data_IF_429390551326
#
_entry.id   IF_429390551326
#
_cell.length_a   1.000
_cell.length_b   1.000
_cell.length_c   1.000
_cell.angle_alpha   90.00
_cell.angle_beta   90.00
_cell.angle_gamma   90.00
#
_symmetry.space_group_name_H-M   'P 1'
#
loop_
_entity.id
_entity.type
_entity.pdbx_description
1 polymer ?
#
# COMPACT_ATOMS: atom_id res chain seq x y z
N UNK A 1 23.72 -19.12 4.40
CA UNK A 1 22.99 -19.60 5.57
C UNK A 1 21.22 -19.42 5.26
N UNK A 2 21.08 -20.33 5.64
CA UNK A 2 19.34 -20.68 5.06
C UNK A 2 18.72 -20.53 5.99
N UNK A 3 17.53 -19.35 5.69
CA UNK A 3 17.20 -18.37 7.19
C UNK A 3 15.79 -19.58 6.60
N UNK A 4 15.36 -20.10 7.41
CA UNK A 4 14.00 -20.96 8.04
C UNK A 4 13.19 -20.02 8.93
N UNK A 5 12.23 -19.13 8.11
CA UNK A 5 11.17 -18.49 8.83
C UNK A 5 10.25 -19.38 8.94
N UNK A 6 9.59 -20.74 9.64
CA UNK A 6 8.55 -20.93 9.74
C UNK A 6 7.10 -20.32 10.19
N UNK A 7 6.68 -19.51 9.59
CA UNK A 7 5.08 -19.09 9.92
C UNK A 7 4.35 -19.86 8.80
N UNK A 8 3.51 -20.95 9.04
CA UNK A 8 2.76 -21.59 7.93
C UNK A 8 2.02 -20.69 7.57
N UNK A 9 1.55 -21.08 5.51
CA UNK A 9 1.49 -20.46 4.59
C UNK A 9 -0.45 -20.22 4.72
N UNK A 10 -1.13 -20.87 5.92
CA UNK A 10 -2.22 -20.75 6.35
C UNK A 10 -2.44 -19.41 6.95
N UNK A 11 -1.94 -18.77 7.35
CA UNK A 11 -2.21 -17.26 8.28
C UNK A 11 -1.86 -16.44 7.47
N UNK A 12 -1.14 -16.32 5.86
CA UNK A 12 -1.23 -15.50 5.11
C UNK A 12 -2.29 -15.66 3.99
N UNK A 13 -2.92 -16.83 3.94
CA UNK A 13 -4.17 -17.02 2.93
C UNK A 13 -4.75 -15.91 2.82
N UNK A 14 -5.26 -15.28 3.87
CA UNK A 14 -6.26 -14.32 4.36
C UNK A 14 -5.80 -13.19 3.05
N UNK A 15 -4.50 -12.81 3.70
CA UNK A 15 -4.08 -11.75 2.81
C UNK A 15 -3.48 -12.26 1.35
N UNK A 16 -3.34 -13.26 1.26
CA UNK A 16 -3.19 -13.41 -0.13
C UNK A 16 -4.03 -13.84 -1.01
N UNK A 17 -5.47 -13.96 -0.28
CA UNK A 17 -6.84 -14.27 -0.68
C UNK A 17 -7.51 -12.78 -1.30
N UNK A 18 -7.17 -11.67 -0.62
CA UNK A 18 -7.71 -10.56 -0.74
C UNK A 18 -6.69 -9.40 -1.80
N UNK A 19 -5.57 -10.38 -1.43
CA UNK A 19 -4.42 -9.56 -2.93
C UNK A 19 -4.85 -10.16 -4.03
N UNK A 20 -5.32 -11.58 -3.99
CA UNK A 20 -5.69 -12.57 -4.76
C UNK A 20 -6.87 -12.20 -5.59
N UNK A 21 -7.88 -11.64 -4.64
CA UNK A 21 -9.34 -11.03 -5.42
C UNK A 21 -9.05 -9.83 -5.55
N UNK A 22 -8.31 -8.61 -5.26
CA UNK A 22 -7.77 -7.71 -6.22
C UNK A 22 -6.76 -7.56 -7.12
N UNK A 23 -5.80 -8.51 -7.15
CA UNK A 23 -5.47 -9.15 -8.49
C UNK A 23 -6.49 -9.47 -9.30
N UNK A 24 -7.44 -10.13 -9.36
CA UNK A 24 -8.46 -11.23 -10.03
C UNK A 24 -9.20 -10.07 -10.52
N UNK A 25 -9.63 -9.41 -9.76
CA UNK A 25 -10.66 -8.29 -10.09
C UNK A 25 -10.05 -7.16 -10.85
N UNK A 26 -8.69 -6.99 -11.27
CA UNK A 26 -7.77 -6.28 -11.41
C UNK A 26 -7.53 -6.90 -12.67
N UNK A 27 -7.65 -8.12 -12.99
CA UNK A 27 -7.49 -9.44 -14.22
C UNK A 27 -8.66 -8.92 -14.62
N UNK A 28 -9.95 -8.90 -14.17
CA UNK A 28 -11.01 -9.20 -15.26
C UNK A 28 -11.35 -7.67 -15.21
N UNK A 29 -11.00 -6.58 -14.75
CA UNK A 29 -11.70 -5.14 -15.48
C UNK A 29 -9.63 -4.82 -16.34
N UNK A 30 -8.45 -5.96 -16.41
CA UNK A 30 -8.06 -5.40 -17.12
C UNK A 30 -8.27 -6.17 -18.36
N UNK A 31 -8.47 -7.62 -18.48
CA UNK A 31 -9.26 -8.01 -19.54
C UNK A 31 -10.73 -7.31 -20.31
N UNK A 32 -11.40 -6.47 -19.41
CA UNK A 32 -12.45 -5.48 -20.20
C UNK A 32 -11.55 -4.55 -20.79
N UNK A 33 -10.78 -4.20 -20.17
CA UNK A 33 -9.98 -2.81 -20.82
C UNK A 33 -9.15 -2.85 -22.25
N UNK A 34 -8.36 -4.07 -22.01
CA UNK A 34 -7.77 -5.03 -23.04
C UNK A 34 -9.07 -5.67 -24.36
N UNK A 35 -9.23 -5.90 -24.23
CA UNK A 35 -10.89 -6.25 -24.87
C UNK A 35 -11.46 -5.11 -25.29
N UNK A 36 -11.53 -4.02 -24.99
CA UNK A 36 -11.77 -2.37 -26.06
C UNK A 36 -10.90 -1.90 -26.22
N UNK A 37 -9.26 -2.04 -26.45
CA UNK A 37 -8.51 -1.54 -26.75
C UNK A 37 -8.74 -2.22 -28.57
N UNK A 38 -9.81 -1.39 -29.29
CA UNK A 38 -9.82 -1.44 -30.62
C UNK A 38 -10.85 -0.49 -31.22
N UNK A 39 -10.25 1.00 -31.38
CA UNK A 39 -11.50 1.50 -32.31
C UNK A 39 -11.00 1.60 -34.02
N UNK A 40 -11.87 0.48 -34.79
CA UNK A 40 -12.16 0.01 -35.55
C UNK A 40 -12.96 -0.83 -35.98
N UNK A 41 -13.52 -0.94 -37.03
CA UNK A 41 -15.03 -1.33 -37.62
C UNK A 41 -14.89 -3.08 -37.44
N UNK A 42 -14.74 -3.50 -35.86
CA UNK A 42 -15.77 -5.03 -35.52
C UNK A 42 -14.91 -4.90 -33.60
N UNK A 43 -16.13 -4.62 -32.68
CA UNK A 43 -15.41 -5.18 -31.66
C UNK A 43 -15.56 -6.39 -31.59
N UNK A 44 -14.00 -7.25 -30.53
CA UNK A 44 -14.16 -8.27 -30.67
C UNK A 44 -14.59 -8.61 -29.18
N UNK A 45 -16.26 -8.89 -29.15
CA UNK A 45 -16.81 -9.51 -27.89
C UNK A 45 -16.28 -10.64 -27.35
N UNK A 46 -16.27 -10.96 -26.35
CA UNK A 46 -15.56 -12.32 -25.45
C UNK A 46 -17.06 -12.39 -24.95
N UNK A 47 -17.63 -13.58 -25.88
CA UNK A 47 -18.97 -14.55 -25.29
C UNK A 47 -18.42 -15.30 -24.81
N UNK A 48 -18.93 -15.76 -23.84
CA UNK A 48 -19.08 -17.13 -22.77
C UNK A 48 -20.08 -17.52 -22.97
N UNK A 49 -19.96 -18.93 -23.65
CA UNK A 49 -20.99 -20.28 -23.34
C UNK A 49 -20.78 -21.04 -22.26
N UNK A 50 -22.03 -20.94 -21.85
CA UNK A 50 -22.37 -21.35 -20.60
C UNK A 50 -23.34 -23.18 -20.76
N UNK A 51 -23.36 -23.72 -19.98
CA UNK A 51 -23.98 -24.79 -20.14
C UNK A 51 -25.31 -24.44 -19.01
N UNK A 52 -26.42 -25.21 -18.50
CA UNK A 52 -27.36 -25.10 -18.03
C UNK A 52 -27.09 -24.66 -16.40
N UNK A 53 -26.30 -25.45 -16.14
CA UNK A 53 -25.61 -25.60 -14.78
C UNK A 53 -24.93 -24.36 -14.46
N UNK A 54 -24.62 -23.52 -15.23
CA UNK A 54 -23.76 -22.16 -15.25
C UNK A 54 -22.21 -22.56 -15.94
N UNK A 55 -21.92 -23.72 -15.97
CA UNK A 55 -20.09 -23.58 -16.13
C UNK A 55 -19.91 -23.12 -17.07
N UNK A 56 -18.86 -22.65 -17.43
CA UNK A 56 -18.13 -21.90 -19.06
C UNK A 56 -17.70 -23.19 -19.49
N UNK A 57 -18.42 -23.53 -20.73
CA UNK A 57 -18.38 -24.39 -22.28
C UNK A 57 -17.08 -23.75 -22.97
N UNK A 58 -17.44 -23.04 -22.97
CA UNK A 58 -15.97 -22.07 -23.85
C UNK A 58 -16.06 -20.47 -24.24
N UNK A 59 -14.83 -19.74 -24.67
CA UNK A 59 -14.61 -18.41 -24.70
C UNK A 59 -14.97 -18.16 -26.14
N UNK A 60 -15.81 -17.33 -26.58
CA UNK A 60 -15.51 -17.22 -28.17
C UNK A 60 -15.15 -15.69 -28.64
N UNK A 61 -14.60 -15.12 -29.43
CA UNK A 61 -14.34 -13.75 -29.46
C UNK A 61 -15.53 -13.44 -30.97
N UNK A 62 -16.26 -12.20 -30.98
CA UNK A 62 -16.77 -12.47 -31.99
C UNK A 62 -16.80 -10.48 -32.52
N UNK A 63 -16.22 -10.22 -33.88
CA UNK A 63 -15.69 -9.40 -34.36
C UNK A 63 -14.13 -9.29 -35.12
N UNK A 64 -13.27 -10.14 -34.50
CA UNK A 64 -11.65 -10.36 -34.82
C UNK A 64 -11.88 -11.04 -36.11
N UNK A 65 -11.00 -10.94 -37.29
CA UNK A 65 -10.57 -11.40 -38.49
C UNK A 65 -10.09 -12.93 -38.15
N UNK A 66 -10.05 -13.30 -36.91
CA UNK A 66 -9.64 -14.28 -36.84
C UNK A 66 -10.65 -15.46 -35.90
N UNK A 67 -11.19 -16.32 -36.01
CA UNK A 67 -12.63 -17.19 -35.29
C UNK A 67 -12.30 -18.22 -35.66
N UNK A 68 -11.20 -18.38 -34.65
CA UNK A 68 -10.89 -20.00 -34.28
C UNK A 68 -11.20 -20.08 -32.79
N UNK A 69 -12.50 -20.74 -32.13
CA UNK A 69 -12.59 -20.39 -30.68
C UNK A 69 -12.12 -20.96 -29.85
N UNK A 70 -11.67 -20.95 -28.41
CA UNK A 70 -10.46 -21.20 -27.69
C UNK A 70 -11.67 -22.25 -26.93
N UNK A 71 -11.40 -23.22 -26.94
CA UNK A 71 -12.14 -24.43 -26.31
C UNK A 71 -11.64 -25.03 -25.41
N UNK A 72 -12.10 -24.79 -23.51
CA UNK A 72 -10.91 -25.53 -22.65
C UNK A 72 -10.98 -26.84 -22.34
N UNK A 73 -11.84 -27.65 -23.67
CA UNK A 73 -12.27 -29.06 -23.26
C UNK A 73 -12.58 -29.38 -24.90
N UNK A 74 -11.70 -30.42 -25.36
CA UNK A 74 -11.70 -31.29 -26.73
C UNK A 74 -12.97 -31.79 -27.04
N UNK A 75 -14.08 -31.97 -26.03
CA UNK A 75 -15.38 -32.33 -26.62
C UNK A 75 -16.51 -31.11 -27.10
N UNK A 76 -16.88 -31.01 -28.66
CA UNK A 76 -17.70 -30.36 -28.84
C UNK A 76 -18.89 -30.37 -28.06
N UNK A 77 -19.81 -29.28 -27.54
CA UNK A 77 -21.15 -29.81 -26.87
C UNK A 77 -22.25 -30.23 -27.80
N UNK A 78 -22.54 -31.33 -27.37
CA UNK A 78 -23.82 -31.75 -28.61
C UNK A 78 -25.03 -30.78 -28.67
N UNK A 79 -25.28 -29.60 -27.59
CA UNK A 79 -26.08 -28.63 -27.46
C UNK A 79 -25.97 -27.57 -26.83
N UNK A 80 -25.69 -26.28 -27.76
CA UNK A 80 -25.64 -24.81 -27.46
C UNK A 80 -26.89 -24.25 -27.52
N UNK A 81 -27.48 -24.54 -26.02
CA UNK A 81 -28.64 -24.01 -25.66
C UNK A 81 -28.00 -22.55 -25.44
N UNK A 82 -28.53 -21.46 -26.00
CA UNK A 82 -28.94 -19.99 -25.41
C UNK A 82 -27.23 -19.45 -25.46
N UNK A 83 -26.66 -19.06 -26.00
CA UNK A 83 -25.61 -18.17 -26.12
C UNK A 83 -25.89 -16.60 -25.57
N UNK A 84 -25.55 -16.43 -24.43
CA UNK A 84 -26.03 -15.57 -23.35
C UNK A 84 -24.46 -14.39 -23.60
N UNK A 85 -25.09 -13.32 -24.20
CA UNK A 85 -23.56 -12.41 -24.39
C UNK A 85 -24.25 -11.50 -22.88
N UNK A 86 -22.82 -11.79 -22.06
CA UNK A 86 -22.47 -10.88 -20.74
C UNK A 86 -22.17 -9.34 -21.47
N UNK A 87 -22.76 -8.26 -21.00
CA UNK A 87 -22.42 -6.94 -21.41
C UNK A 87 -21.52 -7.17 -20.10
N UNK A 88 -20.73 -6.45 -20.47
CA UNK A 88 -18.94 -5.88 -19.85
C UNK A 88 -19.40 -4.79 -18.37
N UNK A 89 -18.73 -5.11 -17.63
CA UNK A 89 -19.49 -4.50 -16.08
C UNK A 89 -19.34 -3.10 -16.07
N UNK A 90 -18.29 -2.39 -17.32
CA UNK A 90 -18.72 -1.39 -17.84
C UNK A 90 -19.98 -0.58 -18.08
N UNK A 91 -20.67 -1.10 -19.03
CA UNK A 91 -21.89 -1.01 -19.34
C UNK A 91 -22.97 -1.23 -18.38
N UNK A 92 -23.17 -1.88 -17.67
CA UNK A 92 -23.82 -2.14 -16.28
C UNK A 92 -23.59 -0.94 -14.84
N UNK A 93 -22.17 -0.72 -14.89
CA UNK A 93 -21.92 0.83 -14.54
C UNK A 93 -22.27 1.44 -14.90
N UNK A 94 -22.48 2.10 -16.60
CA UNK A 94 -22.56 3.34 -17.17
C UNK A 94 -21.32 4.09 -17.31
N UNK A 95 -20.41 3.38 -17.22
CA UNK A 95 -19.30 4.22 -17.19
C UNK A 95 -18.37 4.14 -18.41
N UNK A 96 -17.83 5.34 -19.11
CA UNK A 96 -17.27 5.92 -19.98
C UNK A 96 -15.80 5.02 -20.12
N UNK A 97 -14.94 4.51 -21.35
CA UNK A 97 -14.28 4.34 -21.80
C UNK A 97 -12.56 4.88 -21.04
N UNK A 98 -13.18 6.16 -21.29
CA UNK A 98 -11.53 6.98 -20.15
C UNK A 98 -11.72 6.71 -18.79
N UNK A 99 -13.00 6.66 -18.17
CA UNK A 99 -13.68 6.63 -16.90
C UNK A 99 -12.93 4.85 -16.19
N UNK A 100 -12.89 4.13 -17.08
CA UNK A 100 -12.49 2.79 -16.89
C UNK A 100 -10.63 2.75 -16.86
N UNK A 101 -10.51 3.41 -17.86
CA UNK A 101 -9.06 3.60 -17.50
C UNK A 101 -8.27 4.17 -16.19
N UNK A 102 -8.87 6.06 -16.27
CA UNK A 102 -8.21 6.18 -15.32
C UNK A 102 -8.57 5.38 -14.04
N UNK A 103 -9.77 4.85 -13.82
CA UNK A 103 -9.83 3.76 -12.45
C UNK A 103 -9.00 2.96 -12.31
N UNK A 104 -8.46 2.24 -13.06
CA UNK A 104 -7.46 0.94 -13.14
C UNK A 104 -6.10 1.78 -12.89
N UNK A 105 -5.74 3.09 -13.70
CA UNK A 105 -4.31 3.63 -13.40
C UNK A 105 -4.20 3.96 -11.95
N UNK A 106 -5.79 4.79 -11.43
CA UNK A 106 -5.49 5.25 -9.93
C UNK A 106 -5.64 3.97 -8.96
N UNK A 107 -6.25 2.55 -9.13
CA UNK A 107 -6.73 1.47 -8.33
C UNK A 107 -5.05 0.89 -8.30
N UNK A 108 -4.06 0.74 -9.44
CA UNK A 108 -2.67 0.47 -9.97
C UNK A 108 -1.54 1.32 -9.09
N UNK A 109 -1.58 2.63 -9.36
CA UNK A 109 -1.27 3.36 -8.15
C UNK A 109 -1.04 3.29 -7.18
N UNK A 110 -2.27 3.23 -6.03
CA UNK A 110 -2.76 3.05 -4.53
C UNK A 110 -1.82 1.70 -4.19
N UNK A 111 -2.20 0.45 -5.15
CA UNK A 111 -1.89 -0.54 -4.71
C UNK A 111 -0.08 -0.65 -4.75
N UNK A 112 0.46 0.25 -5.87
CA UNK A 112 1.89 0.44 -6.06
C UNK A 112 2.71 0.89 -4.08
N UNK A 113 2.01 2.30 -4.00
CA UNK A 113 1.91 2.93 -2.68
C UNK A 113 1.78 1.62 -1.56
N UNK A 114 0.94 0.99 -1.49
CA UNK A 114 0.65 -0.26 -0.36
C UNK A 114 1.84 -1.42 -0.46
N UNK A 115 2.05 -1.84 -1.31
CA UNK A 115 3.68 -2.46 -2.00
C UNK A 115 4.60 -1.87 -1.09
N UNK A 116 4.80 -0.69 -2.06
CA UNK A 116 6.39 -0.09 -1.29
C UNK A 116 6.07 0.11 0.33
N UNK A 117 4.86 0.59 0.92
CA UNK A 117 4.83 1.01 2.05
C UNK A 117 5.21 -0.68 2.94
N UNK A 118 4.52 -1.51 2.47
CA UNK A 118 4.91 -3.19 3.48
C UNK A 118 6.15 -3.72 2.73
N UNK A 119 6.49 -3.29 1.87
CA UNK A 119 7.75 -3.50 1.16
C UNK A 119 8.97 -3.13 2.41
N UNK A 120 8.64 -1.31 2.30
CA UNK A 120 9.51 -0.77 3.51
C UNK A 120 9.18 -1.30 4.90
N UNK A 121 7.91 -1.48 5.17
CA UNK A 121 8.09 -2.63 6.91
C UNK A 121 8.63 -3.38 7.03
N UNK A 122 8.45 -4.53 6.36
CA UNK A 122 8.84 -5.50 5.96
C UNK A 122 10.68 -6.02 6.00
N UNK A 123 11.25 -4.86 5.21
CA UNK A 123 12.89 -4.99 4.75
C UNK A 123 13.72 -4.43 6.15
N UNK A 124 12.34 -3.66 7.16
CA UNK A 124 13.33 -2.84 8.04
C UNK A 124 12.50 -3.87 9.43
N UNK A 125 11.66 -5.08 9.68
CA UNK A 125 11.71 -5.62 10.42
C UNK A 125 10.56 -4.89 11.78
N UNK A 126 10.13 -3.81 11.03
CA UNK A 126 9.32 -2.80 11.77
C UNK A 126 8.19 -2.69 10.70
N UNK A 127 6.75 -2.52 11.80
CA UNK A 127 5.77 -2.27 10.78
C UNK A 127 5.37 -1.00 10.91
N UNK A 128 6.01 0.14 11.20
CA UNK A 128 6.07 1.21 11.69
C UNK A 128 7.49 1.80 11.46
N UNK A 129 7.78 1.85 10.76
CA UNK A 129 9.27 2.23 9.79
C UNK A 129 9.81 3.60 9.88
N UNK A 130 8.35 4.27 9.37
CA UNK A 130 8.60 5.56 9.32
C UNK A 130 8.28 6.57 10.15
N UNK A 131 9.06 7.73 11.08
CA UNK A 131 8.38 8.29 11.83
C UNK A 131 8.17 9.76 11.63
N UNK A 132 7.71 10.61 12.05
CA UNK A 132 8.15 12.34 11.97
C UNK A 132 8.28 12.53 13.58
N UNK A 133 9.51 13.27 13.47
CA UNK A 133 10.10 13.99 14.99
C UNK A 133 9.40 15.37 15.11
N UNK A 134 8.78 15.47 16.32
CA UNK A 134 8.02 16.30 16.60
C UNK A 134 8.36 17.31 17.59
N UNK A 135 9.37 16.61 18.17
CA UNK A 135 10.34 17.64 18.77
C UNK A 135 11.45 17.98 18.54
N UNK A 136 12.11 18.90 19.47
CA UNK A 136 13.42 19.48 19.41
C UNK A 136 14.65 18.60 20.23
N UNK A 137 13.89 17.63 20.71
CA UNK A 137 14.95 16.70 22.08
C UNK A 137 16.58 16.11 21.46
N UNK A 138 16.19 15.91 19.80
CA UNK A 138 17.66 15.51 19.15
C UNK A 138 18.64 16.20 18.15
N UNK A 139 18.03 17.95 18.63
CA UNK A 139 18.71 18.89 17.71
C UNK A 139 20.24 18.48 18.57
N UNK A 140 21.14 19.03 17.49
CA UNK A 140 20.77 19.68 16.32
C UNK A 140 21.03 17.83 14.97
N UNK A 141 21.00 16.99 15.38
CA UNK A 141 21.49 15.78 14.49
C UNK A 141 19.74 15.35 14.06
N UNK A 142 18.97 15.56 14.85
CA UNK A 142 17.10 15.05 14.29
C UNK A 142 16.05 16.92 14.42
N UNK A 143 15.77 17.10 13.56
CA UNK A 143 15.04 18.52 13.83
C UNK A 143 13.43 18.06 13.85
N UNK A 144 12.58 18.93 14.67
CA UNK A 144 11.43 18.48 14.54
C UNK A 144 10.87 19.07 12.86
N UNK A 145 9.95 17.84 12.84
CA UNK A 145 9.61 18.26 10.96
C UNK A 145 10.61 17.32 9.95
N UNK A 146 11.59 16.13 10.36
CA UNK A 146 12.77 15.53 9.98
C UNK A 146 11.90 14.43 9.72
N UNK A 147 11.65 13.63 8.63
CA UNK A 147 10.71 11.98 8.66
C UNK A 147 12.32 10.98 8.74
N UNK A 148 11.95 10.78 10.25
CA UNK A 148 12.87 9.37 10.03
C UNK A 148 12.60 7.82 9.50
N UNK A 149 13.74 6.74 9.30
CA UNK A 149 13.87 5.32 9.31
C UNK A 149 14.08 4.85 9.76
N UNK A 150 13.27 3.88 10.90
CA UNK A 150 13.42 3.02 11.64
C UNK A 150 13.68 1.14 11.48
N UNK A 151 15.03 1.02 12.18
CA UNK A 151 15.06 -0.43 11.49
C UNK A 151 14.64 -1.10 13.01
N UNK A 152 13.69 -2.33 12.92
CA UNK A 152 14.04 -3.38 13.93
C UNK A 152 14.79 -4.27 13.94
N UNK A 153 15.45 -3.88 15.02
CA UNK A 153 17.34 -4.50 15.35
C UNK A 153 17.49 -5.19 16.15
N UNK A 154 17.94 -6.65 16.10
CA UNK A 154 17.90 -7.26 17.39
C UNK A 154 18.59 -6.22 18.49
N UNK A 155 18.46 -6.62 20.16
CA UNK A 155 18.67 -6.25 21.06
C UNK A 155 20.33 -5.88 21.40
N UNK A 156 20.92 -7.38 21.16
CA UNK A 156 22.65 -7.01 21.21
C UNK A 156 23.25 -6.65 20.16
N UNK A 157 22.48 -6.00 18.72
CA UNK A 157 23.64 -5.12 17.96
C UNK A 157 23.06 -3.54 18.36
N UNK A 158 22.21 -3.33 19.42
CA UNK A 158 22.47 -1.83 19.75
C UNK A 158 24.00 -1.21 19.99
N UNK A 159 24.14 -0.40 19.73
CA UNK A 159 25.85 0.23 20.58
C UNK A 159 25.78 1.49 21.12
N UNK A 160 26.55 1.67 22.40
CA UNK A 160 26.29 3.41 22.83
C UNK A 160 26.86 4.31 21.24
N UNK A 161 26.01 5.30 20.99
CA UNK A 161 25.67 6.33 20.26
C UNK A 161 25.04 6.00 19.39
N UNK A 162 24.38 4.54 19.07
CA UNK A 162 22.84 4.45 18.07
C UNK A 162 21.89 5.51 18.91
N UNK A 163 21.20 5.94 17.88
CA UNK A 163 19.66 6.45 18.11
C UNK A 163 18.42 5.53 17.55
N UNK A 164 18.11 5.17 19.11
CA UNK A 164 16.91 4.19 19.11
C UNK A 164 15.21 5.05 19.13
N UNK A 165 14.58 4.62 18.68
CA UNK A 165 13.43 4.43 19.25
C UNK A 165 12.90 3.60 20.16
N UNK A 166 12.01 3.60 20.71
CA UNK A 166 11.80 3.24 21.79
C UNK A 166 10.25 3.46 22.58
N UNK A 167 9.62 2.85 23.44
CA UNK A 167 8.51 2.92 24.40
C UNK A 167 8.88 3.48 25.49
N UNK A 168 8.03 4.42 26.01
CA UNK A 168 8.80 5.06 27.74
C UNK A 168 8.27 4.37 28.66
N UNK A 169 8.30 4.16 30.02
CA UNK A 169 7.90 3.12 30.89
C UNK A 169 5.95 3.90 31.08
N UNK A 170 5.51 3.21 30.57
CA UNK A 170 3.77 3.75 31.41
C UNK A 170 3.43 4.89 32.32
N UNK A 171 4.59 4.90 33.09
CA UNK A 171 4.14 5.59 33.89
C UNK A 171 4.76 7.78 34.04
N UNK A 172 5.11 7.69 32.91
CA UNK A 172 5.79 8.86 32.35
C UNK A 172 5.06 9.46 30.87
N UNK A 173 5.07 8.75 30.05
CA UNK A 173 4.16 9.13 28.76
C UNK A 173 3.58 8.41 28.10
N UNK A 174 2.18 8.00 27.85
CA UNK A 174 1.68 6.73 27.88
C UNK A 174 1.43 6.92 26.24
N UNK A 175 1.68 6.16 25.25
CA UNK A 175 0.93 6.09 23.81
C UNK A 175 1.90 6.97 22.90
N UNK A 176 2.85 7.70 23.50
CA UNK A 176 3.94 8.16 22.30
C UNK A 176 5.55 7.21 22.34
N UNK A 177 5.95 6.92 21.26
CA UNK A 177 6.82 7.06 21.01
C UNK A 177 8.66 7.93 21.19
N UNK A 178 9.40 7.38 21.72
CA UNK A 178 10.46 8.56 22.03
C UNK A 178 11.53 8.19 21.09
N UNK A 179 12.32 9.01 20.36
CA UNK A 179 13.91 8.48 19.92
C UNK A 179 14.95 9.33 20.33
N UNK A 180 15.83 8.64 20.86
CA UNK A 180 16.84 9.38 21.84
C UNK A 180 18.70 8.45 21.66
N UNK A 181 19.72 9.39 22.06
CA UNK A 181 20.81 8.30 21.86
C UNK A 181 20.75 7.36 22.75
N UNK A 182 21.49 6.60 22.70
CA UNK A 182 21.70 5.86 23.74
C UNK A 182 23.10 5.99 24.18
N UNK A 183 23.37 6.15 25.42
CA UNK A 183 24.82 6.50 26.52
C UNK A 183 25.20 5.68 27.16
N UNK A 184 24.46 4.73 27.51
CA UNK A 184 25.17 3.94 27.98
C UNK A 184 24.11 2.21 27.86
N UNK A 185 25.01 1.28 28.21
CA UNK A 185 24.26 -0.46 28.08
C UNK A 185 24.54 -1.22 28.80
N UNK A 186 24.15 -1.40 30.05
CA UNK A 186 23.80 -2.00 31.19
C UNK A 186 23.39 -3.61 30.56
N UNK A 187 24.00 -4.90 31.05
CA UNK A 187 23.71 -6.32 31.54
C UNK A 187 23.46 -6.62 32.31
N UNK A 188 22.50 -7.04 32.67
CA UNK A 188 21.54 -8.08 33.93
C UNK A 188 20.78 -9.40 33.61
N UNK A 189 21.54 -10.36 34.15
CA UNK A 189 20.91 -11.69 34.44
C UNK A 189 19.81 -11.88 33.06
N UNK A 190 20.37 -11.95 31.60
CA UNK A 190 19.69 -12.00 30.71
C UNK A 190 19.00 -10.80 29.87
N UNK A 191 18.71 -9.81 30.72
CA UNK A 191 18.19 -8.58 29.96
C UNK A 191 19.23 -7.24 29.57
N UNK A 192 18.84 -6.76 28.79
CA UNK A 192 19.93 -5.21 28.18
C UNK A 192 18.99 -4.10 28.35
N UNK A 193 19.26 -3.42 28.90
CA UNK A 193 19.16 -2.46 29.67
C UNK A 193 20.09 -0.90 28.93
N UNK A 194 19.29 -0.18 28.39
CA UNK A 194 19.54 1.17 27.43
C UNK A 194 19.42 2.70 28.49
N UNK A 195 20.58 3.17 28.71
CA UNK A 195 19.97 4.35 29.17
C UNK A 195 20.28 5.50 27.75
N UNK A 196 19.26 6.17 27.83
CA UNK A 196 19.14 7.18 26.53
C UNK A 196 19.18 8.54 26.99
N UNK A 197 19.25 9.72 25.79
CA UNK A 197 19.43 11.18 26.36
C UNK A 197 19.30 11.94 25.19
N UNK A 198 18.03 12.61 24.89
CA UNK A 198 17.94 13.42 24.11
C UNK A 198 19.18 14.27 23.54
N UNK A 199 19.78 14.18 21.95
CA UNK A 199 21.19 15.10 22.22
C UNK A 199 21.53 16.92 22.49
N UNK A 200 19.61 17.27 22.63
CA UNK A 200 20.05 18.82 23.15
C UNK A 200 19.14 18.43 24.67
N UNK A 201 19.06 17.72 25.10
CA UNK A 201 18.32 17.16 26.40
C UNK A 201 19.55 18.05 27.46
N UNK A 202 19.06 18.51 28.41
CA UNK A 202 20.35 18.65 29.71
C UNK A 202 20.74 17.56 30.99
N UNK A 203 19.83 16.35 30.79
CA UNK A 203 19.68 15.95 31.58
C UNK A 203 19.79 14.22 30.82
N UNK A 204 20.23 13.29 31.67
CA UNK A 204 19.54 11.90 30.91
C UNK A 204 18.26 11.88 31.43
N UNK A 205 17.68 10.44 30.61
CA UNK A 205 16.04 9.96 30.76
C UNK A 205 16.10 9.91 31.89
N UNK A 206 15.21 9.96 32.76
CA UNK A 206 15.09 9.45 34.21
C UNK A 206 14.44 7.86 33.98
N UNK A 207 14.38 7.18 32.55
CA UNK A 207 14.12 5.79 32.61
C UNK A 207 15.34 4.92 32.88
N UNK A 208 14.88 3.88 32.42
CA UNK A 208 15.96 2.67 31.62
C UNK A 208 14.80 1.83 30.74
N UNK A 209 15.39 2.09 29.35
CA UNK A 209 14.82 1.45 27.99
C UNK A 209 14.95 -0.21 28.22
N UNK A 210 14.14 -0.91 28.48
CA UNK A 210 14.31 -2.81 28.07
C UNK A 210 14.40 -2.74 26.76
N UNK A 211 15.00 -4.19 26.46
CA UNK A 211 15.04 -4.97 25.16
C UNK A 211 13.58 -5.00 24.51
N UNK A 212 12.57 -5.49 25.69
CA UNK A 212 11.13 -5.10 25.34
C UNK A 212 10.39 -3.96 25.13
N UNK A 213 11.05 -2.87 24.87
CA UNK A 213 10.86 -1.25 24.79
C UNK A 213 10.89 -0.85 23.33
N UNK A 214 12.43 -1.78 22.67
CA UNK A 214 12.93 -1.47 21.91
C UNK A 214 12.34 -1.35 20.80
N UNK A 215 11.94 -0.51 20.10
CA UNK A 215 11.33 -0.31 18.60
C UNK A 215 12.25 -1.06 17.72
N UNK A 216 13.17 0.19 17.26
CA UNK A 216 14.26 -0.07 16.67
C UNK A 216 15.24 0.85 16.83
N UNK A 217 16.58 1.04 15.56
CA UNK A 217 17.55 1.98 15.18
C UNK A 217 17.28 2.56 14.31
N UNK A 218 16.88 3.65 14.35
CA UNK A 218 17.14 5.28 13.86
C UNK A 218 18.07 5.01 12.16
N UNK A 219 18.19 4.74 11.28
CA UNK A 219 19.28 3.96 10.04
C UNK A 219 18.85 5.23 9.07
N UNK A 220 18.00 6.00 8.80
CA UNK A 220 17.61 7.55 7.92
C UNK A 220 17.35 8.43 8.07
N UNK A 221 18.23 9.54 7.95
CA UNK A 221 16.74 10.89 8.36
C UNK A 221 16.73 11.46 6.68
N UNK A 222 14.98 11.83 6.13
CA UNK A 222 15.22 12.60 5.36
C UNK A 222 14.68 14.24 6.10
N UNK A 223 15.11 14.97 5.79
CA UNK A 223 14.93 16.75 6.47
C UNK A 223 13.36 16.66 5.96
N UNK A 224 12.71 17.59 6.50
CA UNK A 224 12.09 18.22 6.11
C UNK A 224 10.94 17.28 6.06
N UNK A 225 10.91 16.55 4.86
CA UNK A 225 9.54 15.85 4.94
C UNK A 225 8.55 15.35 5.86
N UNK A 226 8.88 14.87 7.00
CA UNK A 226 7.92 14.87 7.81
C UNK A 226 6.51 15.85 8.05
N UNK A 227 7.79 17.16 7.76
CA UNK A 227 6.64 18.82 8.10
C UNK A 227 5.34 18.60 7.05
N UNK A 228 5.48 18.01 5.75
CA UNK A 228 4.43 18.08 4.77
C UNK A 228 3.61 17.28 5.48
N UNK A 229 3.72 15.43 5.84
CA UNK A 229 2.49 14.78 6.61
C UNK A 229 2.21 15.43 8.29
N UNK A 230 2.73 16.47 8.60
CA UNK A 230 2.54 17.11 9.96
C UNK A 230 1.18 18.10 9.02
N UNK A 231 1.51 18.79 8.20
CA UNK A 231 0.69 19.70 7.43
C UNK A 231 -0.20 18.92 6.93
N UNK A 232 -0.73 18.07 6.21
CA UNK A 232 -1.57 16.88 5.99
C UNK A 232 -2.28 16.89 7.68
N UNK A 233 -2.09 16.08 8.48
CA UNK A 233 -2.86 16.12 9.44
C UNK A 233 -3.59 16.97 9.89
N UNK A 234 -3.09 18.80 9.25
CA UNK A 234 -4.44 19.98 10.07
C UNK A 234 -5.38 19.79 9.16
N UNK A 235 -6.54 20.52 9.73
CA UNK A 235 -7.83 20.52 9.33
C UNK A 235 -7.38 21.38 8.07
N UNK A 236 -6.44 22.46 7.37
CA UNK A 236 -6.59 23.15 6.27
C UNK A 236 -5.92 22.20 5.26
N UNK A 237 -4.99 21.25 5.91
CA UNK A 237 -4.20 20.31 5.11
C UNK A 237 -5.22 19.35 4.51
N UNK A 238 -6.34 18.60 5.38
CA UNK A 238 -7.34 17.67 5.25
C UNK A 238 -8.03 18.23 4.24
N UNK A 239 -8.36 19.85 4.23
CA UNK A 239 -9.48 20.08 3.16
C UNK A 239 -8.94 20.81 1.86
N UNK A 240 -7.48 20.90 2.39
CA UNK A 240 -6.88 20.91 0.61
C UNK A 240 -6.95 19.62 -0.11
N UNK A 241 -6.37 18.64 0.88
CA UNK A 241 -6.34 17.29 0.09
C UNK A 241 -7.77 17.01 -0.55
N UNK A 242 -8.79 16.78 0.42
CA UNK A 242 -9.99 16.44 0.09
C UNK A 242 -10.48 17.63 -1.76
N UNK A 243 -10.19 18.94 -1.48
CA UNK A 243 -10.48 19.58 -2.93
C UNK A 243 -9.84 19.18 -3.57
N UNK A 244 -8.40 18.73 -3.58
CA UNK A 244 -7.59 17.84 -4.73
C UNK A 244 -8.16 17.04 -5.33
N UNK A 245 -8.64 15.55 -4.50
CA UNK A 245 -9.20 14.61 -4.86
C UNK A 245 -10.66 14.91 -5.32
N UNK A 246 -11.54 15.91 -4.95
CA UNK A 246 -12.51 16.05 -5.62
C UNK A 246 -12.22 16.51 -7.07
N UNK A 247 -11.43 17.54 -7.36
CA UNK A 247 -10.85 18.10 -8.61
C UNK A 247 -10.65 16.71 -9.33
N UNK A 248 -9.39 15.83 -8.87
CA UNK A 248 -9.00 14.78 -9.69
C UNK A 248 -10.58 14.38 -10.09
N UNK A 249 -11.32 13.30 -9.27
CA UNK A 249 -12.51 12.51 -9.42
C UNK A 249 -12.97 13.57 -10.61
N UNK A 250 -13.73 14.93 -10.68
CA UNK A 250 -14.65 15.53 -11.22
C UNK A 250 -13.71 16.18 -12.34
N UNK A 251 -12.56 16.02 -12.45
CA UNK A 251 -11.61 16.66 -13.76
C UNK A 251 -12.51 16.41 -15.00
N UNK A 252 -12.39 14.98 -15.22
CA UNK A 252 -13.62 15.07 -16.46
C UNK A 252 -14.48 15.67 -17.00
N UNK A 253 -15.58 15.85 -16.26
CA UNK A 253 -16.76 16.84 -16.14
C UNK A 253 -16.76 18.22 -15.87
N UNK A 254 -15.60 18.73 -15.63
CA UNK A 254 -15.34 20.14 -15.55
C UNK A 254 -14.33 20.44 -16.80
N UNK A 255 -13.96 19.22 -17.70
CA UNK A 255 -13.07 19.63 -18.66
C UNK A 255 -14.14 19.82 -19.80
N UNK A 256 -15.12 18.73 -19.43
CA UNK A 256 -15.99 19.23 -20.28
C UNK A 256 -17.34 19.72 -20.44
N UNK A 257 -17.39 20.62 -19.49
CA UNK A 257 -18.16 22.22 -19.14
C UNK A 257 -17.54 23.20 -19.34
N UNK A 258 -16.20 22.73 -19.60
CA UNK A 258 -14.99 24.01 -20.15
C UNK A 258 -14.95 24.36 -21.63
N UNK A 259 -14.91 22.80 -22.46
CA UNK A 259 -14.34 22.85 -23.30
C UNK A 259 -16.21 22.68 -24.47
N UNK A 260 -17.38 22.83 -23.65
CA UNK A 260 -18.52 22.81 -24.10
C UNK A 260 -18.82 24.44 -23.88
N UNK A 261 -18.14 25.37 -23.79
CA UNK A 261 -18.15 27.11 -23.64
C UNK A 261 -17.32 28.21 -24.84
N UNK A 262 -16.64 27.20 -25.56
CA UNK A 262 -16.07 27.10 -26.87
C UNK A 262 -16.05 27.19 -27.74
N UNK A 263 -17.64 26.85 -28.26
CA UNK A 263 -18.13 25.99 -29.71
C UNK A 263 -19.36 27.29 -29.70
#
# INVERSE_FOLDING_TARGET
MIIRGTMPIMQMAPFIGLNGAIVGGLFYLGIDAISSFGGGPAEPKLVMVRDQQGQVLSIKTEGGSQAEPFTLFDEEPETVDEVIIEKPLSEYLGLTYDQIVETIKTVLLIALILETYMGAAYISNNFTPLMVVTTGSMEPTIKPGDLIYVKGVPADEIQVNDIITFKPPRDYVRGTLITHRVIDIQYDSNEIYYKTKGDNNPSVDPWTVTSKDLVGRQTAVLPNVGSFFLWIKTPAGLATMATVLVVYLFWPNIKQALGGKLQ
#
